data_IF_747026956557
#
_entry.id   IF_747026956557
#
_cell.length_a   1.000
_cell.length_b   1.000
_cell.length_c   1.000
_cell.angle_alpha   90.00
_cell.angle_beta   90.00
_cell.angle_gamma   90.00
#
_symmetry.space_group_name_H-M   'P 1'
#
loop_
_entity.id
_entity.type
_entity.pdbx_description
1 polymer ?
#
# COMPACT_ATOMS: atom_id res chain seq x y z
N UNK A 1 26.07 -27.20 9.06
CA UNK A 1 27.07 -26.53 9.62
C UNK A 1 28.12 -25.63 8.95
N UNK A 2 28.88 -25.81 8.21
CA UNK A 2 29.76 -25.26 7.26
C UNK A 2 29.20 -24.08 6.59
N UNK A 3 27.94 -23.83 5.92
CA UNK A 3 27.58 -22.99 5.39
C UNK A 3 27.27 -21.85 6.15
N UNK A 4 26.99 -22.12 7.71
CA UNK A 4 26.32 -21.12 8.48
C UNK A 4 27.61 -20.12 8.79
N UNK A 5 28.81 -21.50 8.82
CA UNK A 5 29.96 -20.82 9.41
C UNK A 5 30.74 -20.11 8.61
N UNK A 6 30.21 -20.19 7.23
CA UNK A 6 31.29 -19.28 6.42
C UNK A 6 30.25 -18.16 5.99
N UNK A 7 29.16 -17.91 6.15
CA UNK A 7 28.37 -17.11 5.74
C UNK A 7 28.22 -16.22 7.19
N UNK A 8 28.86 -16.39 7.70
CA UNK A 8 28.91 -15.23 9.51
C UNK A 8 30.32 -14.83 9.38
N UNK A 9 31.21 -15.12 8.26
CA UNK A 9 32.86 -14.33 8.02
C UNK A 9 32.27 -13.07 7.49
N UNK A 10 31.32 -12.77 7.07
CA UNK A 10 31.00 -11.53 6.14
C UNK A 10 29.42 -10.96 6.53
N UNK A 11 29.58 -9.59 5.96
CA UNK A 11 27.94 -9.38 6.03
C UNK A 11 27.28 -9.32 5.36
N UNK A 12 25.83 -9.16 5.11
CA UNK A 12 24.73 -9.53 4.03
C UNK A 12 25.49 -8.95 2.82
N UNK A 13 25.75 -7.53 2.81
CA UNK A 13 25.78 -6.72 1.74
C UNK A 13 27.02 -6.87 1.18
N UNK A 14 28.27 -7.59 2.04
CA UNK A 14 29.45 -7.97 1.28
C UNK A 14 29.27 -9.74 0.51
N UNK A 15 28.41 -10.13 1.02
CA UNK A 15 27.67 -11.20 0.30
C UNK A 15 27.76 -10.93 -0.83
N UNK A 16 26.28 -10.09 -0.68
CA UNK A 16 25.46 -9.72 -1.72
C UNK A 16 26.22 -9.26 -3.19
N UNK A 17 27.44 -8.49 -2.85
CA UNK A 17 28.52 -7.67 -3.41
C UNK A 17 29.45 -9.03 -4.15
N UNK A 18 29.76 -10.07 -3.90
CA UNK A 18 30.24 -11.18 -4.15
C UNK A 18 29.69 -12.19 -5.28
N UNK A 19 28.07 -12.16 -4.61
CA UNK A 19 27.26 -12.64 -5.55
C UNK A 19 26.81 -12.10 -6.85
N UNK A 20 26.99 -10.52 -6.75
CA UNK A 20 26.22 -10.06 -7.72
C UNK A 20 27.42 -10.31 -9.19
N UNK A 21 26.42 -10.57 -10.44
CA UNK A 21 27.28 -10.89 -11.60
C UNK A 21 27.56 -11.80 -12.13
N UNK A 22 27.48 -13.52 -10.75
CA UNK A 22 27.41 -14.34 -10.92
C UNK A 22 26.45 -15.32 -11.50
N UNK A 23 26.45 -16.52 -11.86
CA UNK A 23 25.41 -17.22 -12.05
C UNK A 23 24.98 -17.69 -11.54
N UNK A 24 25.09 -17.34 -9.61
CA UNK A 24 24.11 -17.99 -8.45
C UNK A 24 22.79 -17.23 -8.33
N UNK A 25 21.82 -18.08 -8.24
CA UNK A 25 20.65 -17.46 -7.75
C UNK A 25 20.80 -16.30 -6.20
N UNK A 26 21.54 -15.75 -5.63
CA UNK A 26 21.82 -15.49 -4.33
C UNK A 26 21.55 -14.26 -4.56
N UNK A 27 20.14 -13.67 -3.54
CA UNK A 27 20.05 -11.84 -3.41
C UNK A 27 20.12 -11.75 -1.81
N UNK A 28 20.44 -10.56 -1.01
CA UNK A 28 20.09 -10.35 0.04
C UNK A 28 18.28 -10.13 0.40
N UNK A 29 18.57 -10.45 1.45
CA UNK A 29 17.13 -10.31 2.56
C UNK A 29 17.19 -9.15 3.10
N UNK A 30 15.87 -7.98 2.10
CA UNK A 30 15.98 -6.86 1.99
C UNK A 30 14.66 -6.54 3.13
N UNK A 31 14.65 -5.41 4.13
CA UNK A 31 13.67 -5.11 5.01
C UNK A 31 13.11 -4.24 3.82
N UNK A 32 11.27 -3.65 4.14
CA UNK A 32 10.19 -3.09 3.80
C UNK A 32 10.80 -1.90 3.05
N UNK A 33 11.60 -1.08 3.68
CA UNK A 33 12.21 0.03 2.94
C UNK A 33 13.39 0.08 1.95
N UNK A 34 14.32 -1.11 2.36
CA UNK A 34 15.13 -1.52 1.49
C UNK A 34 14.69 -1.76 0.10
N UNK A 35 13.64 -2.43 0.16
CA UNK A 35 12.37 -3.39 -0.91
C UNK A 35 11.92 -1.86 -1.88
N UNK A 36 11.19 -1.40 -1.25
CA UNK A 36 10.53 -0.34 -1.67
C UNK A 36 11.41 1.16 -2.31
N UNK A 37 12.65 0.96 -2.20
CA UNK A 37 14.05 2.04 -2.28
C UNK A 37 14.64 1.13 -3.39
N UNK A 38 15.10 0.03 -3.49
CA UNK A 38 15.99 -0.62 -4.08
C UNK A 38 15.73 0.00 -5.83
N UNK A 39 16.92 0.20 -6.52
CA UNK A 39 16.73 0.54 -7.89
C UNK A 39 15.70 -0.44 -8.94
N UNK A 40 15.84 -0.99 -9.16
CA UNK A 40 14.80 -1.91 -9.79
C UNK A 40 13.57 -1.13 -9.35
N UNK A 41 12.85 -1.80 -7.84
CA UNK A 41 11.37 -1.46 -8.01
C UNK A 41 11.08 0.08 -7.84
N UNK A 42 12.71 1.66 -7.55
CA UNK A 42 11.81 2.49 -8.02
C UNK A 42 11.90 2.36 -9.75
N UNK A 43 12.97 2.23 -10.70
CA UNK A 43 12.53 1.70 -11.78
C UNK A 43 11.68 1.45 -12.47
N UNK A 44 11.03 0.19 -11.57
CA UNK A 44 9.39 -0.03 -12.00
C UNK A 44 8.24 0.10 -11.63
N UNK A 45 8.32 1.20 -10.59
CA UNK A 45 7.00 2.30 -9.99
C UNK A 45 6.54 0.97 -9.32
N UNK A 46 7.69 0.18 -8.52
CA UNK A 46 6.60 -1.05 -7.80
C UNK A 46 5.99 -0.70 -6.41
N UNK A 47 6.21 0.22 -6.20
CA UNK A 47 5.91 0.97 -4.86
C UNK A 47 5.52 2.65 -5.00
N UNK A 48 4.60 2.98 -4.11
CA UNK A 48 4.18 4.21 -4.23
C UNK A 48 4.20 5.04 -2.84
N UNK A 49 4.30 6.39 -2.16
CA UNK A 49 3.85 6.51 -1.65
C UNK A 49 2.65 6.15 -0.64
N UNK A 50 2.57 6.19 0.80
CA UNK A 50 1.63 5.93 0.97
C UNK A 50 0.92 7.12 1.03
N UNK A 51 -0.34 7.74 1.19
CA UNK A 51 -0.92 9.09 0.93
C UNK A 51 -1.08 9.54 2.63
N UNK A 52 -0.83 10.49 2.90
CA UNK A 52 -1.00 10.85 4.11
C UNK A 52 0.05 10.03 5.81
N UNK A 53 1.00 9.55 4.85
CA UNK A 53 1.75 8.76 5.83
C UNK A 53 3.10 9.00 5.15
N UNK A 54 4.34 9.81 5.75
CA UNK A 54 5.45 10.24 5.16
C UNK A 54 6.47 8.79 5.74
N UNK A 55 7.14 9.07 4.67
CA UNK A 55 8.34 8.05 4.56
C UNK A 55 7.64 6.36 4.35
N UNK A 56 6.69 6.46 4.39
CA UNK A 56 5.61 4.89 4.12
C UNK A 56 5.55 4.57 2.77
N UNK A 57 5.66 3.83 2.60
CA UNK A 57 5.84 2.88 1.00
C UNK A 57 4.44 2.06 0.90
N UNK A 58 3.52 1.56 0.03
CA UNK A 58 2.79 1.07 -0.52
C UNK A 58 3.10 0.18 -1.64
N UNK A 59 2.48 -0.81 -2.01
CA UNK A 59 2.63 -1.59 -3.33
C UNK A 59 1.85 -0.95 -4.18
N UNK A 60 2.41 -0.81 -5.66
CA UNK A 60 1.55 -0.34 -6.62
C UNK A 60 1.00 -1.31 -7.48
N UNK A 61 -0.30 -0.87 -7.90
CA UNK A 61 -1.04 -1.92 -8.98
C UNK A 61 -0.15 -2.93 -9.46
N UNK A 62 -0.26 -4.16 -9.72
CA UNK A 62 0.46 -5.34 -10.64
C UNK A 62 -0.20 -6.35 -11.07
N UNK A 63 -0.24 -6.90 -12.15
CA UNK A 63 0.67 -6.39 -13.50
C UNK A 63 0.35 -5.14 -13.90
N UNK A 64 1.37 -4.32 -14.39
CA UNK A 64 1.72 -3.54 -14.98
C UNK A 64 0.71 -3.51 -16.51
N UNK A 65 -0.44 -2.92 -16.57
CA UNK A 65 -1.57 -2.98 -17.48
C UNK A 65 -0.98 -1.76 -18.62
N UNK A 66 -0.85 -1.79 -20.17
CA UNK A 66 -0.36 -0.84 -21.32
C UNK A 66 -1.97 0.15 -20.97
N UNK A 67 -3.30 -0.92 -21.47
CA UNK A 67 -4.54 -0.40 -22.35
C UNK A 67 -5.57 0.16 -21.08
N UNK A 68 -5.19 -0.28 -19.57
CA UNK A 68 -5.98 0.06 -18.74
C UNK A 68 -5.19 -0.18 -17.34
N UNK A 69 -4.33 1.13 -17.05
CA UNK A 69 -3.55 1.03 -15.94
C UNK A 69 -4.49 1.02 -14.51
N UNK A 70 -3.95 0.74 -13.69
CA UNK A 70 -4.38 0.81 -12.41
C UNK A 70 -4.55 1.94 -11.95
N UNK A 71 -4.94 1.98 -10.62
CA UNK A 71 -4.79 3.39 -10.02
C UNK A 71 -3.93 3.23 -8.34
N UNK A 72 -3.06 4.38 -8.27
CA UNK A 72 -1.89 4.04 -7.10
C UNK A 72 -2.58 4.15 -6.17
N UNK A 73 -2.28 3.93 -5.07
CA UNK A 73 -2.71 3.96 -3.58
C UNK A 73 -3.63 5.82 -3.20
N UNK A 74 -5.06 5.40 -2.67
CA UNK A 74 -5.10 6.79 -2.21
C UNK A 74 -5.33 6.96 -0.81
N UNK A 75 -5.89 7.76 -0.07
CA UNK A 75 -6.27 8.01 0.72
C UNK A 75 -7.65 7.36 1.00
N UNK A 76 -8.01 6.26 2.47
CA UNK A 76 -8.92 5.44 2.63
C UNK A 76 -10.29 6.60 2.65
N UNK A 77 -11.31 5.88 2.15
CA UNK A 77 -12.55 6.71 2.78
C UNK A 77 -12.66 6.80 3.89
N UNK A 78 -13.54 7.73 4.30
CA UNK A 78 -13.42 7.87 5.93
C UNK A 78 -14.70 7.09 6.04
N UNK A 79 -15.05 6.78 7.10
CA UNK A 79 -16.22 5.73 6.93
C UNK A 79 -17.59 6.52 6.93
N UNK A 80 -18.81 6.57 6.36
CA UNK A 80 -20.01 6.92 6.38
C UNK A 80 -19.96 8.60 5.61
N UNK A 81 -18.73 8.47 4.76
CA UNK A 81 -18.18 9.69 4.08
C UNK A 81 -19.11 10.16 2.46
N UNK A 82 -19.43 8.64 1.80
CA UNK A 82 -20.43 8.53 0.88
C UNK A 82 -21.68 7.60 0.90
N UNK A 83 -22.25 7.64 2.35
CA UNK A 83 -23.60 7.31 2.88
C UNK A 83 -25.03 7.87 1.80
N UNK A 84 -25.21 9.19 1.69
CA UNK A 84 -25.97 9.58 1.57
C UNK A 84 -26.40 9.53 -0.20
N UNK A 85 -24.62 10.21 -0.78
CA UNK A 85 -24.57 9.96 -2.20
C UNK A 85 -25.06 8.40 -2.78
N UNK A 86 -24.40 7.35 -2.13
CA UNK A 86 -24.60 6.12 -2.36
C UNK A 86 -26.26 5.50 -2.77
N UNK A 87 -26.98 6.15 -1.31
CA UNK A 87 -28.35 5.89 -1.19
C UNK A 87 -29.51 6.35 -1.99
N UNK A 88 -28.64 7.49 -2.61
CA UNK A 88 -29.38 8.41 -3.53
C UNK A 88 -28.89 7.85 -4.80
N UNK A 89 -28.11 7.78 -5.32
CA UNK A 89 -27.67 6.94 -6.34
C UNK A 89 -28.43 5.59 -6.48
N UNK A 90 -28.43 4.72 -5.47
CA UNK A 90 -29.65 3.61 -5.25
C UNK A 90 -31.16 3.94 -5.04
N UNK A 91 -31.52 5.23 -5.70
CA UNK A 91 -32.80 5.56 -5.28
C UNK A 91 -33.85 5.62 -4.44
N UNK A 92 -32.87 5.86 -3.27
CA UNK A 92 -33.70 6.57 -2.18
C UNK A 92 -33.87 8.26 -1.97
N UNK A 93 -35.43 8.33 -1.94
CA UNK A 93 -35.74 10.02 -1.92
C UNK A 93 -35.06 10.37 -0.62
N UNK A 94 -34.75 11.34 0.01
CA UNK A 94 -34.31 12.44 0.69
C UNK A 94 -34.47 12.43 2.07
N UNK A 95 -36.24 12.00 1.86
CA UNK A 95 -36.68 12.25 3.30
C UNK A 95 -36.69 10.61 4.07
N UNK A 96 -36.48 9.54 3.12
CA UNK A 96 -35.83 8.38 3.25
C UNK A 96 -34.26 7.89 3.87
N UNK A 97 -33.75 8.84 3.12
CA UNK A 97 -32.50 9.11 3.66
C UNK A 97 -32.25 9.50 4.87
N UNK A 98 -33.04 10.65 5.11
CA UNK A 98 -33.05 11.14 6.27
C UNK A 98 -33.69 9.99 7.61
N UNK A 99 -34.66 9.45 7.22
CA UNK A 99 -35.18 8.43 8.15
C UNK A 99 -34.17 7.28 8.91
N UNK A 100 -33.61 6.98 7.61
CA UNK A 100 -32.51 5.79 7.86
C UNK A 100 -31.25 6.47 8.59
N UNK A 101 -30.91 7.61 8.47
CA UNK A 101 -29.94 8.20 9.28
C UNK A 101 -30.28 8.64 10.40
N UNK A 102 -31.43 9.16 11.10
CA UNK A 102 -32.51 9.40 11.93
C UNK A 102 -32.59 7.96 12.99
N UNK A 103 -32.61 7.08 12.51
CA UNK A 103 -33.03 5.60 13.41
C UNK A 103 -31.70 5.33 13.61
N UNK A 104 -30.82 5.52 13.02
CA UNK A 104 -29.46 4.51 12.89
C UNK A 104 -29.27 3.94 12.46
N UNK A 105 -30.11 3.62 11.10
CA UNK A 105 -29.79 2.09 10.48
C UNK A 105 -28.77 2.18 9.26
N UNK A 106 -28.17 3.48 8.83
CA UNK A 106 -27.48 4.37 8.23
C UNK A 106 -26.38 5.72 9.21
N UNK A 107 -25.10 5.45 8.79
CA UNK A 107 -24.34 6.44 9.66
C UNK A 107 -23.47 7.54 8.55
N UNK A 108 -23.27 9.14 8.30
CA UNK A 108 -22.49 10.13 7.70
C UNK A 108 -21.33 9.99 8.26
N UNK A 109 -20.78 10.56 8.13
CA UNK A 109 -18.99 11.01 8.43
C UNK A 109 -19.26 12.09 9.20
N UNK A 110 -18.89 11.94 10.30
CA UNK A 110 -18.75 13.16 11.39
C UNK A 110 -17.57 13.94 11.14
N UNK A 111 -17.38 14.71 10.78
CA UNK A 111 -16.15 15.46 10.50
C UNK A 111 -15.24 15.88 11.81
N UNK A 112 -14.28 14.57 11.77
CA UNK A 112 -12.95 14.48 12.30
C UNK A 112 -12.45 13.34 12.14
N UNK A 113 -11.20 13.08 11.26
CA UNK A 113 -10.38 12.23 11.42
C UNK A 113 -9.96 12.59 12.93
N UNK A 114 -9.90 11.23 13.75
CA UNK A 114 -8.89 11.18 14.84
C UNK A 114 -7.58 10.98 14.02
N UNK A 115 -6.57 11.51 14.17
CA UNK A 115 -5.25 11.29 13.76
C UNK A 115 -4.29 10.47 14.49
N UNK A 116 -4.78 8.88 14.56
CA UNK A 116 -3.63 8.21 15.16
C UNK A 116 -3.01 7.47 14.13
N UNK A 117 -1.90 8.57 14.71
CA UNK A 117 -0.50 8.00 13.86
C UNK A 117 0.44 8.34 14.92
#
# INVERSE_FOLDING_TARGET
ERFAAVFRTRTRDEWAEIFRGTDACCVPVLNAHEAATHPHSRARGSFAPTPGAEGLFEPAPAPKLSRTPGHLPRLGPIPGADTRAVLSESGFSENEVAGLLKSGAASEASGKRASKL
#
